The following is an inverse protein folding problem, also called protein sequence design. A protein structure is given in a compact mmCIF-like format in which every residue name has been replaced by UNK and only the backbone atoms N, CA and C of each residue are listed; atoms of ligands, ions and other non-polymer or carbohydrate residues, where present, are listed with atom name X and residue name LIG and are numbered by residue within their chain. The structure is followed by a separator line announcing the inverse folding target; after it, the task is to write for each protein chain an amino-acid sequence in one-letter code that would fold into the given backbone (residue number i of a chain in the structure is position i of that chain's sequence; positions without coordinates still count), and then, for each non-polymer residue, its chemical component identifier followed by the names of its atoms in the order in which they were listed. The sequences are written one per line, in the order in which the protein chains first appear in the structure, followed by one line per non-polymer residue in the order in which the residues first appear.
data_IF_569700843429
#
_entry.id   IF_569700843429
#
_cell.length_a   1.000
_cell.length_b   1.000
_cell.length_c   1.000
_cell.angle_alpha   90.00
_cell.angle_beta   90.00
_cell.angle_gamma   90.00
#
_symmetry.space_group_name_H-M   'P 1'
#
loop_
_entity.id
_entity.type
_entity.pdbx_description
1 polymer ?
#
# COMPACT_ATOMS: atom_id res chain seq x y z
N UNK A 1 -8.17 -9.62 7.56
CA UNK A 1 -8.03 -9.90 9.28
C UNK A 1 -6.77 -9.38 9.63
N UNK A 2 -6.78 -8.79 11.17
CA UNK A 2 -5.57 -8.07 11.83
C UNK A 2 -5.41 -8.54 13.66
N UNK A 3 -4.08 -8.32 13.79
CA UNK A 3 -4.28 -8.42 15.03
C UNK A 3 -3.32 -7.62 15.85
N UNK A 4 -3.28 -6.92 17.13
CA UNK A 4 -2.33 -5.92 18.08
C UNK A 4 -2.56 -6.34 19.45
N UNK A 5 -1.18 -6.12 19.07
CA UNK A 5 -0.77 -5.97 21.41
C UNK A 5 -0.13 -4.24 21.26
N UNK A 6 -0.58 -4.14 22.78
CA UNK A 6 -0.05 -2.96 23.38
C UNK A 6 0.43 -3.97 25.13
N UNK A 7 1.32 -3.16 25.58
CA UNK A 7 2.65 -3.88 26.68
C UNK A 7 2.60 -2.38 27.46
N UNK A 8 1.75 -1.75 28.62
CA UNK A 8 2.09 -0.57 29.50
C UNK A 8 3.13 -1.24 30.48
N UNK A 9 4.42 -0.82 30.34
CA UNK A 9 5.55 -1.36 30.91
C UNK A 9 5.74 -0.48 32.47
N UNK A 10 5.34 0.45 31.94
CA UNK A 10 4.92 1.42 33.33
C UNK A 10 4.17 1.30 34.19
N UNK A 11 3.07 0.12 33.98
CA UNK A 11 2.13 -0.53 35.37
C UNK A 11 2.77 -1.54 35.76
N UNK A 12 4.13 -2.15 35.48
CA UNK A 12 4.66 -3.07 36.38
C UNK A 12 5.73 -2.88 37.35
N UNK A 13 6.00 -3.54 38.27
CA UNK A 13 6.35 -3.22 40.12
C UNK A 13 7.65 -2.72 39.63
N UNK A 14 8.47 -2.93 39.05
CA UNK A 14 9.92 -3.01 38.31
C UNK A 14 10.35 -1.34 38.16
N UNK A 15 8.94 -0.29 37.62
CA UNK A 15 8.68 0.83 36.90
C UNK A 15 8.72 1.51 38.04
N UNK A 16 8.04 1.14 38.45
CA UNK A 16 7.47 1.62 40.36
C UNK A 16 8.80 2.83 40.87
N UNK A 17 9.52 2.18 40.77
CA UNK A 17 11.15 2.31 41.43
C UNK A 17 11.48 3.74 40.35
N UNK A 18 10.91 4.14 39.34
CA UNK A 18 11.22 4.88 38.24
C UNK A 18 10.29 6.37 37.84
N UNK A 19 10.39 7.18 39.09
CA UNK A 19 9.06 7.97 39.70
C UNK A 19 8.74 9.19 38.42
N UNK A 20 10.10 9.35 37.87
CA UNK A 20 9.91 10.39 36.02
C UNK A 20 9.41 9.44 35.03
N UNK A 21 8.84 8.23 35.24
CA UNK A 21 8.53 7.70 34.01
C UNK A 21 6.49 7.65 34.39
N UNK A 22 5.98 8.04 33.37
CA UNK A 22 4.65 8.53 33.52
C UNK A 22 4.30 7.34 33.11
N UNK A 23 4.30 7.16 31.67
CA UNK A 23 4.08 6.28 30.72
C UNK A 23 5.34 5.50 30.02
N UNK A 24 5.58 4.26 29.75
CA UNK A 24 6.17 3.40 28.51
C UNK A 24 5.09 2.37 28.64
N UNK A 25 4.95 2.79 26.96
CA UNK A 25 4.14 1.53 26.50
C UNK A 25 4.59 1.49 24.83
N UNK A 26 4.51 -0.06 24.77
CA UNK A 26 5.44 -0.63 23.48
C UNK A 26 3.93 -1.08 22.85
N UNK A 27 3.98 -0.72 21.58
CA UNK A 27 2.52 -1.48 21.19
C UNK A 27 3.12 -2.50 19.48
N UNK A 28 2.55 -3.37 19.25
CA UNK A 28 3.21 -4.18 18.00
C UNK A 28 1.25 -4.48 17.17
N UNK A 29 1.88 -4.35 15.94
CA UNK A 29 0.90 -4.79 15.48
C UNK A 29 0.86 -5.22 13.81
N UNK A 30 0.26 -6.27 12.98
CA UNK A 30 0.06 -7.00 11.61
C UNK A 30 -1.47 -7.01 11.22
N UNK A 31 -1.53 -6.83 10.08
CA UNK A 31 -2.50 -6.56 9.67
C UNK A 31 -2.63 -6.86 7.90
N UNK A 32 -3.91 -7.59 7.50
CA UNK A 32 -3.87 -7.58 5.76
C UNK A 32 -5.26 -6.94 5.63
N UNK A 33 -5.12 -6.05 4.72
CA UNK A 33 -6.20 -5.25 3.81
C UNK A 33 -6.02 -5.33 2.32
N UNK A 34 -7.51 -6.15 1.93
CA UNK A 34 -7.40 -6.42 0.26
C UNK A 34 -8.01 -4.65 -0.08
N UNK A 35 -7.96 -4.46 -1.54
CA UNK A 35 -8.01 -3.35 -2.27
C UNK A 35 -8.35 -3.89 -3.49
N UNK A 36 -9.57 -3.49 -3.69
CA UNK A 36 -10.95 -4.41 -5.25
C UNK A 36 -10.91 -2.94 -5.83
N UNK A 37 -10.65 -1.87 -5.27
CA UNK A 37 -11.20 -0.51 -6.01
C UNK A 37 -10.48 -0.37 -7.59
N UNK A 38 -9.71 -1.21 -7.99
CA UNK A 38 -8.62 -1.17 -9.44
C UNK A 38 -9.95 -2.40 -10.22
N UNK A 39 -11.05 -3.55 -9.78
CA UNK A 39 -11.66 -4.29 -10.79
C UNK A 39 -13.28 -3.79 -10.42
N UNK A 40 -13.51 -3.51 -11.63
CA UNK A 40 -14.77 -3.41 -12.37
C UNK A 40 -15.63 -4.57 -12.28
N UNK A 41 -17.03 -3.94 -12.04
CA UNK A 41 -17.63 -5.06 -12.16
C UNK A 41 -17.59 -5.77 -13.93
N UNK A 42 -17.83 -7.24 -13.85
CA UNK A 42 -17.76 -8.30 -14.43
C UNK A 42 -16.10 -8.00 -15.36
N UNK A 43 -15.63 -7.20 -14.69
CA UNK A 43 -14.10 -7.59 -15.63
C UNK A 43 -13.33 -8.95 -15.57
N UNK A 44 -13.74 -9.51 -15.02
CA UNK A 44 -13.22 -11.06 -15.39
C UNK A 44 -14.30 -12.34 -16.52
N UNK A 45 -15.24 -10.95 -16.38
CA UNK A 45 -16.24 -11.93 -17.74
C UNK A 45 -15.58 -11.62 -19.02
N UNK A 46 -15.66 -12.83 -19.97
CA UNK A 46 -15.63 -12.14 -21.46
C UNK A 46 -17.17 -11.54 -21.76
N UNK A 47 -16.98 -10.19 -21.90
CA UNK A 47 -18.06 -9.34 -22.54
C UNK A 47 -17.82 -9.35 -24.11
N UNK A 48 -19.07 -9.07 -24.89
CA UNK A 48 -18.60 -9.10 -26.03
C UNK A 48 -19.60 -7.45 -26.59
N UNK A 49 -19.55 -6.92 -27.33
CA UNK A 49 -20.62 -5.80 -28.02
C UNK A 49 -20.68 -5.35 -29.57
N UNK A 50 -21.39 -4.97 -29.90
CA UNK A 50 -21.62 -4.87 -31.28
C UNK A 50 -20.54 -4.29 -32.02
N UNK A 51 -19.83 -4.89 -32.89
CA UNK A 51 -18.84 -4.84 -33.70
C UNK A 51 -19.19 -4.79 -35.37
N UNK A 52 -19.99 -3.96 -35.65
CA UNK A 52 -20.16 -3.61 -36.97
C UNK A 52 -21.27 -4.69 -37.43
N UNK A 53 -21.45 -5.09 -38.97
CA UNK A 53 -22.62 -5.45 -39.55
C UNK A 53 -21.31 -6.59 -40.42
N UNK A 54 -22.09 -7.73 -41.09
CA UNK A 54 -21.41 -8.57 -41.98
C UNK A 54 -22.50 -8.78 -42.73
N UNK A 55 -22.43 -9.10 -43.93
CA UNK A 55 -23.30 -9.80 -44.77
C UNK A 55 -23.32 -11.21 -44.88
N UNK A 56 -24.42 -11.93 -44.52
CA UNK A 56 -24.44 -13.62 -44.13
C UNK A 56 -25.61 -13.86 -45.51
N UNK A 57 -25.20 -14.46 -46.95
CA UNK A 57 -26.02 -14.37 -48.09
C UNK A 57 -26.63 -13.09 -48.40
N UNK A 58 -28.04 -12.89 -48.17
CA UNK A 58 -29.15 -11.85 -48.65
C UNK A 58 -29.07 -11.14 -47.61
N UNK A 59 -28.85 -10.88 -46.06
CA UNK A 59 -29.23 -10.71 -45.12
C UNK A 59 -28.24 -9.75 -44.30
N UNK A 60 -28.27 -8.57 -43.58
CA UNK A 60 -27.48 -7.74 -42.80
C UNK A 60 -27.19 -8.69 -41.27
N UNK A 61 -25.99 -9.04 -40.56
CA UNK A 61 -26.18 -9.63 -39.48
C UNK A 61 -24.94 -8.89 -38.40
N UNK A 62 -25.84 -8.23 -37.57
CA UNK A 62 -24.94 -7.90 -36.58
C UNK A 62 -23.34 -8.46 -36.18
N UNK A 63 -22.42 -8.32 -35.93
CA UNK A 63 -20.97 -9.00 -35.34
C UNK A 63 -21.43 -8.45 -34.38
N UNK A 64 -20.71 -9.52 -33.29
CA UNK A 64 -20.20 -8.92 -31.86
C UNK A 64 -18.45 -9.41 -31.78
N UNK A 65 -17.79 -8.81 -31.53
CA UNK A 65 -16.85 -8.29 -30.96
C UNK A 65 -16.31 -8.19 -29.48
N UNK A 66 -15.26 -8.70 -28.85
CA UNK A 66 -14.80 -8.50 -27.18
C UNK A 66 -14.90 -7.25 -27.23
N UNK A 67 -15.67 -6.64 -26.03
CA UNK A 67 -15.32 -5.32 -25.60
C UNK A 67 -14.16 -5.20 -24.78
N UNK A 68 -13.25 -6.38 -24.22
CA UNK A 68 -11.81 -5.88 -23.83
C UNK A 68 -11.12 -6.89 -23.72
N UNK A 69 -10.04 -6.68 -23.91
CA UNK A 69 -8.88 -8.25 -23.41
C UNK A 69 -9.69 -8.54 -21.36
N UNK A 70 -9.54 -10.05 -21.89
CA UNK A 70 -10.72 -10.12 -20.23
C UNK A 70 -9.00 -11.26 -19.63
N UNK A 71 -8.97 -11.22 -18.39
CA UNK A 71 -8.72 -11.88 -17.15
C UNK A 71 -9.49 -12.68 -16.49
N UNK A 72 -9.18 -14.00 -16.25
CA UNK A 72 -10.07 -14.62 -15.59
C UNK A 72 -9.68 -14.74 -14.23
N UNK A 73 -8.10 -14.72 -14.15
CA UNK A 73 -7.30 -14.70 -13.21
C UNK A 73 -7.16 -13.78 -12.00
N UNK A 74 -7.60 -12.21 -12.61
CA UNK A 74 -7.79 -11.27 -11.17
C UNK A 74 -8.20 -11.27 -10.56
N UNK A 75 -7.09 -10.71 -9.14
CA UNK A 75 -7.11 -11.03 -7.64
C UNK A 75 -7.29 -9.57 -7.26
N UNK A 76 -7.65 -9.19 -5.79
CA UNK A 76 -7.90 -8.47 -5.40
C UNK A 76 -6.39 -7.96 -4.89
N UNK A 77 -5.73 -6.71 -4.91
CA UNK A 77 -4.75 -5.99 -4.20
C UNK A 77 -4.88 -6.49 -2.64
N UNK A 78 -3.21 -7.07 -2.01
CA UNK A 78 -3.22 -7.54 -0.43
C UNK A 78 -2.08 -6.67 -0.11
N UNK A 79 -2.63 -5.89 0.86
CA UNK A 79 -1.48 -5.35 1.24
C UNK A 79 -1.16 -5.69 2.80
N UNK A 80 -0.19 -6.30 3.42
CA UNK A 80 0.49 -6.55 4.46
C UNK A 80 1.03 -5.47 5.27
N UNK A 81 0.59 -4.91 6.61
CA UNK A 81 1.19 -3.73 7.23
C UNK A 81 1.51 -4.75 8.66
N UNK A 82 2.85 -4.55 9.04
CA UNK A 82 3.44 -4.63 10.10
C UNK A 82 3.74 -3.31 11.19
N UNK A 83 3.36 -3.36 12.06
CA UNK A 83 3.37 -1.47 12.73
C UNK A 83 4.01 -2.31 14.29
N UNK A 84 5.08 -1.52 14.22
CA UNK A 84 5.93 -1.42 15.64
C UNK A 84 5.92 0.30 16.96
N UNK A 85 5.69 0.40 17.59
CA UNK A 85 5.88 1.92 18.62
C UNK A 85 5.58 1.54 19.96
N UNK A 86 6.82 2.84 20.04
CA UNK A 86 7.05 3.08 21.41
C UNK A 86 6.48 4.59 21.95
N UNK A 87 5.59 4.24 23.00
CA UNK A 87 4.95 5.56 23.69
C UNK A 87 5.42 6.09 24.65
N UNK A 88 6.26 7.25 24.73
CA UNK A 88 7.08 7.69 26.30
C UNK A 88 7.02 8.83 26.62
N UNK A 89 6.22 8.99 28.37
CA UNK A 89 5.60 10.23 28.74
C UNK A 89 7.00 10.36 30.11
N UNK A 90 7.31 11.36 29.85
CA UNK A 90 8.16 11.85 31.73
C UNK A 90 8.27 12.77 32.16
N UNK A 91 8.24 12.94 33.34
CA UNK A 91 8.58 14.29 34.29
C UNK A 91 6.94 15.02 34.25
N UNK A 92 5.57 14.19 34.83
CA UNK A 92 4.47 14.59 34.77
C UNK A 92 4.28 14.77 33.26
N UNK A 93 4.06 14.14 32.55
CA UNK A 93 3.43 14.64 30.99
C UNK A 93 4.11 15.76 30.62
N UNK A 94 5.92 16.54 31.01
CA UNK A 94 6.13 17.74 30.36
C UNK A 94 6.89 17.03 29.09
N UNK A 95 7.71 15.72 28.80
CA UNK A 95 8.17 15.23 27.66
C UNK A 95 7.26 13.88 27.41
N UNK A 96 6.79 14.20 25.87
CA UNK A 96 6.54 12.84 25.59
C UNK A 96 7.20 12.73 23.98
N UNK A 97 7.42 11.53 24.21
CA UNK A 97 7.73 11.14 22.68
C UNK A 97 7.02 9.69 22.61
N UNK A 98 6.69 9.85 20.84
CA UNK A 98 6.20 8.37 20.75
C UNK A 98 7.42 8.49 19.18
N UNK A 99 7.94 6.84 19.13
CA UNK A 99 8.28 6.27 17.90
C UNK A 99 7.77 5.39 17.31
N UNK A 100 7.43 4.68 16.07
CA UNK A 100 6.82 4.67 15.02
C UNK A 100 7.72 4.11 14.30
N UNK A 101 7.62 2.32 14.08
CA UNK A 101 8.31 1.95 12.39
C UNK A 101 7.19 1.28 11.97
N UNK A 102 6.84 1.00 10.59
CA UNK A 102 6.19 0.67 9.62
C UNK A 102 6.79 0.19 8.53
N UNK A 103 6.39 -1.17 8.12
CA UNK A 103 6.58 -2.09 7.13
C UNK A 103 5.36 -2.33 6.25
N UNK A 104 5.29 -1.98 5.04
CA UNK A 104 4.05 -2.20 4.41
C UNK A 104 4.08 -3.51 3.04
N UNK A 105 3.87 -4.22 2.67
CA UNK A 105 3.73 -5.31 1.45
C UNK A 105 3.01 -5.22 0.79
N UNK A 106 2.34 -4.33 -0.69
CA UNK A 106 1.21 -4.74 -1.51
C UNK A 106 1.77 -5.86 -2.12
N UNK A 107 1.01 -6.22 -2.26
CA UNK A 107 0.83 -7.84 -3.61
C UNK A 107 0.16 -7.66 -4.58
N UNK A 108 0.23 -8.37 -5.57
CA UNK A 108 -0.87 -8.55 -6.53
C UNK A 108 -1.38 -7.25 -6.98
N UNK A 109 -0.63 -6.33 -7.05
CA UNK A 109 -1.04 -4.95 -7.80
C UNK A 109 -1.51 -5.09 -9.08
N UNK A 110 -2.81 -4.28 -9.43
CA UNK A 110 -3.81 -4.26 -10.37
C UNK A 110 -2.25 -3.18 -11.37
N UNK A 111 -2.53 -3.73 -12.74
CA UNK A 111 -1.78 -2.87 -13.55
C UNK A 111 -2.32 -2.86 -14.91
N UNK A 112 -2.83 -2.18 -16.10
CA UNK A 112 -2.53 -2.51 -17.09
C UNK A 112 -1.41 -2.19 -18.14
N UNK A 113 -1.67 -3.55 -18.32
CA UNK A 113 -0.18 -4.47 -19.01
C UNK A 113 -0.34 -3.91 -20.69
N UNK A 114 0.88 -3.67 -21.32
CA UNK A 114 0.45 -3.42 -23.08
C UNK A 114 0.77 -4.68 -23.46
N UNK A 115 0.15 -5.36 -24.20
CA UNK A 115 -0.15 -6.59 -24.84
C UNK A 115 0.25 -6.44 -26.28
N UNK A 116 0.51 -7.59 -27.19
CA UNK A 116 0.79 -7.63 -28.30
C UNK A 116 -0.40 -7.79 -28.98
N UNK A 117 -0.98 -6.84 -30.33
CA UNK A 117 -2.07 -7.29 -31.24
C UNK A 117 -1.24 -7.93 -32.78
N UNK A 118 -1.65 -8.87 -33.24
CA UNK A 118 -2.24 -10.12 -32.25
C UNK A 118 -1.30 -10.85 -31.25
N UNK A 119 -1.91 -11.72 -30.04
CA UNK A 119 -2.93 -12.56 -30.15
C UNK A 119 -4.11 -11.86 -29.73
N UNK A 120 -3.95 -10.93 -28.62
CA UNK A 120 -4.98 -10.33 -27.94
C UNK A 120 -5.84 -8.94 -29.06
N UNK A 121 -6.99 -8.50 -28.94
CA UNK A 121 -7.89 -8.18 -29.32
C UNK A 121 -7.62 -6.20 -29.04
N UNK A 122 -7.32 -6.51 -28.04
CA UNK A 122 -6.62 -4.90 -27.61
C UNK A 122 -5.06 -5.01 -26.94
N UNK A 123 -4.77 -3.51 -27.03
CA UNK A 123 -3.15 -3.82 -26.77
C UNK A 123 -2.80 -3.34 -25.45
N UNK A 124 -3.90 -3.95 -24.42
CA UNK A 124 -4.33 -3.72 -22.66
C UNK A 124 -4.90 -4.51 -22.39
N UNK A 125 -4.44 -5.34 -20.94
CA UNK A 125 -4.44 -6.16 -20.39
C UNK A 125 -4.68 -6.07 -18.88
N UNK A 126 -5.79 -5.92 -18.28
CA UNK A 126 -5.81 -5.90 -16.89
C UNK A 126 -5.00 -7.39 -15.91
N UNK A 127 -4.21 -7.00 -15.25
CA UNK A 127 -3.36 -8.00 -14.69
C UNK A 127 -2.90 -7.60 -13.15
N UNK A 128 -2.74 -8.92 -12.22
CA UNK A 128 -2.19 -8.75 -10.73
C UNK A 128 -0.42 -8.68 -11.12
N UNK A 129 -0.05 -7.31 -11.81
CA UNK A 129 1.38 -7.20 -12.09
C UNK A 129 2.21 -6.87 -10.79
N UNK A 130 2.47 -7.32 -10.01
CA UNK A 130 3.76 -6.15 -9.24
C UNK A 130 3.66 -6.38 -7.52
N UNK A 131 4.85 -6.24 -7.09
CA UNK A 131 4.59 -5.87 -5.94
C UNK A 131 5.53 -4.81 -5.31
N UNK A 132 4.44 -3.95 -4.24
CA UNK A 132 5.22 -2.73 -3.90
C UNK A 132 6.18 -3.01 -2.09
N UNK A 133 6.81 -2.29 -1.85
CA UNK A 133 7.28 -2.01 -0.22
C UNK A 133 6.95 -0.68 -0.07
N UNK A 134 6.13 -0.15 1.23
CA UNK A 134 6.92 0.84 1.94
C UNK A 134 7.19 0.52 3.41
N UNK A 135 7.77 1.21 3.99
CA UNK A 135 8.67 0.93 4.75
C UNK A 135 9.08 2.99 5.13
N UNK A 136 8.80 3.00 7.03
CA UNK A 136 9.09 4.34 7.78
C UNK A 136 8.99 4.71 9.08
N UNK A 137 10.32 5.14 9.05
CA UNK A 137 9.96 5.69 10.81
C UNK A 137 9.69 7.05 10.95
N UNK A 138 8.89 6.94 12.28
CA UNK A 138 8.04 8.37 12.65
C UNK A 138 7.96 9.21 13.62
N UNK A 139 8.64 9.98 14.25
CA UNK A 139 9.17 10.12 15.85
C UNK A 139 8.29 11.26 15.58
N UNK A 140 7.77 11.59 17.21
CA UNK A 140 7.35 12.96 17.71
C UNK A 140 7.84 12.89 18.78
N UNK A 141 7.81 14.19 19.24
CA UNK A 141 8.21 14.73 20.21
C UNK A 141 7.73 16.14 20.76
N UNK A 142 7.35 16.05 22.00
CA UNK A 142 6.19 16.97 22.65
C UNK A 142 6.75 17.41 23.66
N UNK A 143 7.25 18.71 24.20
CA UNK A 143 7.72 19.39 25.20
C UNK A 143 6.88 20.34 25.92
N UNK A 144 6.97 20.09 26.99
CA UNK A 144 6.11 21.48 27.47
C UNK A 144 6.90 22.21 28.81
N UNK A 145 8.16 23.05 28.01
CA UNK A 145 9.46 23.51 28.87
C UNK A 145 8.74 24.15 30.25
N UNK A 146 7.54 25.34 30.07
CA UNK A 146 6.67 25.92 30.94
C UNK A 146 5.76 25.63 30.92
N UNK A 147 5.60 25.55 32.55
CA UNK A 147 4.10 25.12 32.96
C UNK A 147 3.74 26.20 34.33
N UNK A 148 2.92 27.38 34.21
CA UNK A 148 2.67 28.36 35.34
C UNK A 148 1.38 27.98 35.44
N UNK A 149 0.72 29.22 36.48
CA UNK A 149 -0.23 29.41 36.26
C UNK A 149 -1.20 30.14 35.27
N UNK A 150 -0.15 30.77 35.07
CA UNK A 150 -0.60 32.00 33.80
C UNK A 150 -0.12 31.35 32.31
N UNK A 151 0.81 30.80 32.36
CA UNK A 151 1.11 30.59 30.68
C UNK A 151 1.98 29.34 30.82
N UNK A 152 1.41 28.34 29.87
CA UNK A 152 1.83 26.68 29.02
C UNK A 152 2.58 27.38 27.77
N UNK A 153 3.73 26.63 27.69
CA UNK A 153 4.70 26.64 26.28
C UNK A 153 4.26 25.13 25.94
N UNK A 154 4.16 24.67 24.79
CA UNK A 154 3.81 23.85 24.28
C UNK A 154 4.75 23.36 22.92
N UNK A 155 5.71 22.73 22.70
CA UNK A 155 6.79 22.61 21.63
C UNK A 155 6.12 21.17 20.85
N UNK A 156 5.90 21.14 19.95
CA UNK A 156 5.70 19.77 19.57
C UNK A 156 6.44 19.97 17.56
N UNK A 157 7.70 19.06 17.66
CA UNK A 157 8.19 18.40 16.89
C UNK A 157 7.62 17.28 16.29
N UNK A 158 7.41 16.82 14.83
CA UNK A 158 7.65 15.22 14.32
C UNK A 158 8.68 15.38 13.36
N UNK A 159 8.95 14.28 12.46
CA UNK A 159 10.06 13.91 11.83
C UNK A 159 9.79 12.49 11.21
N UNK A 160 9.70 12.45 10.15
CA UNK A 160 9.23 11.05 9.18
C UNK A 160 10.16 10.92 8.27
N UNK A 161 10.63 9.74 7.91
CA UNK A 161 11.19 9.19 7.23
C UNK A 161 10.50 8.03 6.61
N UNK A 162 10.43 8.19 5.17
CA UNK A 162 9.48 7.26 4.21
C UNK A 162 10.24 6.63 3.69
N UNK A 163 10.42 5.74 3.05
CA UNK A 163 11.12 4.92 1.83
C UNK A 163 10.21 3.68 1.17
N UNK A 164 9.89 4.05 -0.53
CA UNK A 164 9.30 3.12 -1.66
C UNK A 164 10.26 2.43 -2.36
N UNK A 165 10.02 0.64 -2.32
CA UNK A 165 10.43 0.52 -3.37
C UNK A 165 9.57 -0.69 -4.32
N UNK A 166 9.65 -0.52 -5.68
CA UNK A 166 8.90 -1.75 -6.37
C UNK A 166 9.70 -2.47 -6.39
N UNK A 167 9.10 -3.83 -5.79
CA UNK A 167 9.91 -4.87 -5.95
C UNK A 167 10.40 -5.97 -6.91
N UNK A 168 8.50 -6.03 -8.02
CA UNK A 168 8.52 -6.37 -8.59
C UNK A 168 7.16 -5.70 -9.52
N UNK A 169 7.75 -6.39 -11.51
CA UNK A 169 7.00 -5.63 -11.93
C UNK A 169 6.68 -6.64 -13.47
N UNK A 170 6.26 -8.66 -12.41
CA UNK A 170 6.19 -9.06 -13.01
C UNK A 170 4.98 -10.14 -12.41
N UNK A 171 3.74 -10.85 -13.24
CA UNK A 171 3.07 -11.16 -13.30
C UNK A 171 2.65 -12.90 -13.90
N UNK A 172 2.04 -13.34 -13.61
CA UNK A 172 1.27 -14.80 -14.18
C UNK A 172 0.06 -14.05 -15.12
N UNK A 173 -0.26 -14.60 -16.56
CA UNK A 173 -1.55 -15.10 -16.77
C UNK A 173 -1.43 -15.99 -17.65
N UNK A 174 -2.03 -16.73 -17.51
CA UNK A 174 -2.53 -18.19 -18.41
C UNK A 174 -1.67 -19.26 -18.04
N UNK A 175 -1.15 -19.04 -16.59
CA UNK A 175 0.25 -20.04 -16.58
C UNK A 175 1.28 -19.46 -17.43
N UNK A 176 1.36 -17.95 -18.27
CA UNK A 176 2.53 -17.44 -18.62
C UNK A 176 3.58 -16.22 -17.99
N UNK A 177 4.70 -16.19 -18.15
CA UNK A 177 4.93 -14.20 -17.36
C UNK A 177 4.58 -13.07 -18.34
N UNK A 178 4.54 -12.84 -17.90
CA UNK A 178 4.31 -11.45 -18.45
C UNK A 178 5.80 -10.31 -18.51
N UNK A 179 6.20 -10.16 -19.30
CA UNK A 179 7.78 -9.58 -19.70
C UNK A 179 8.00 -8.95 -18.81
N UNK A 180 8.89 -8.71 -18.35
CA UNK A 180 9.74 -7.66 -17.53
C UNK A 180 10.49 -6.46 -17.84
N UNK A 181 9.79 -6.38 -19.36
CA UNK A 181 10.34 -5.05 -20.38
C UNK A 181 10.18 -3.48 -20.39
N UNK A 182 9.00 -3.28 -19.20
CA UNK A 182 7.93 -2.46 -18.47
C UNK A 182 8.93 -1.97 -16.85
N UNK A 183 9.50 -3.07 -16.47
CA UNK A 183 10.03 -2.46 -15.20
C UNK A 183 11.54 -2.03 -15.01
N UNK A 184 12.08 -2.34 -16.11
CA UNK A 184 13.26 -1.08 -16.15
C UNK A 184 12.75 -0.13 -16.48
N UNK A 185 11.90 0.52 -17.40
CA UNK A 185 11.15 2.13 -18.13
C UNK A 185 10.93 2.41 -16.09
N UNK A 186 9.62 1.69 -15.54
CA UNK A 186 9.42 2.14 -14.17
C UNK A 186 10.49 2.77 -13.41
N UNK A 187 11.56 1.59 -12.67
CA UNK A 187 12.35 1.32 -11.94
C UNK A 187 13.45 2.53 -12.45
N UNK A 188 13.39 3.22 -14.09
CA UNK A 188 14.35 4.82 -14.33
C UNK A 188 13.47 5.37 -13.67
N UNK A 189 12.22 5.78 -13.62
CA UNK A 189 11.53 7.15 -12.96
C UNK A 189 11.30 7.02 -11.57
N UNK A 190 11.73 5.49 -10.71
CA UNK A 190 11.49 5.69 -9.68
C UNK A 190 13.12 6.51 -9.09
N UNK A 191 14.38 6.40 -9.66
CA UNK A 191 15.05 6.74 -9.57
C UNK A 191 15.34 8.49 -10.04
N UNK A 192 14.82 8.89 -10.76
CA UNK A 192 14.42 10.13 -10.85
C UNK A 192 13.34 11.23 -9.29
N UNK A 193 12.64 10.58 -8.72
CA UNK A 193 12.18 10.61 -7.71
C UNK A 193 12.74 11.30 -6.30
N UNK A 194 14.26 10.66 -6.56
CA UNK A 194 14.93 11.27 -5.50
C UNK A 194 15.58 12.49 -5.33
N UNK A 195 15.02 13.40 -6.43
CA UNK A 195 15.59 14.60 -6.07
C UNK A 195 14.69 15.81 -6.11
N UNK A 196 13.61 15.35 -5.76
CA UNK A 196 13.10 16.34 -4.77
C UNK A 196 12.31 16.29 -3.71
N UNK A 197 12.81 16.96 -2.77
CA UNK A 197 12.69 17.32 -1.34
C UNK A 197 13.11 18.93 -1.28
#
# INVERSE_FOLDING_TARGET
PSASAAWVISEEEFMKQLPMVDILKFRIGYGLAGNQSGIDSYTTLNLVKPNGVVPVGNSAVVSLGDLRNTNPDLKWEVKHTFNTGIDVALFGNRLLLSANYYNSRTTDMLYLYNVSVPPFTYNTLLANIGSMRNWGTEIAIGITPLKTKDMELNINANITFQRNKLLSLSGMYNGEMLSASEYKSLASLDGDRKSVV
#
